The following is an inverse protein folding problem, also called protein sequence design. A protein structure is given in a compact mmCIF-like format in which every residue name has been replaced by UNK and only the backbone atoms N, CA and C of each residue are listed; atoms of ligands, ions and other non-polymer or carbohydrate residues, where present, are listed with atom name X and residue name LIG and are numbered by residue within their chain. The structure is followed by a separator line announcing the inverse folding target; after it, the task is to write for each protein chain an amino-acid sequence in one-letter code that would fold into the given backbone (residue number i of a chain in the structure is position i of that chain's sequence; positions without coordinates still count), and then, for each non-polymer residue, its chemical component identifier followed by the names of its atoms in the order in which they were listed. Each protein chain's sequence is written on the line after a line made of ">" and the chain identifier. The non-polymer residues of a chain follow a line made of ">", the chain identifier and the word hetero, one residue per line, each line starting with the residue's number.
data_IF_578334930299
#
_entry.id   IF_578334930299
#
_cell.length_a   1.000
_cell.length_b   1.000
_cell.length_c   1.000
_cell.angle_alpha   90.00
_cell.angle_beta   90.00
_cell.angle_gamma   90.00
#
_symmetry.space_group_name_H-M   'P 1'
#
loop_
_entity.id
_entity.type
_entity.pdbx_description
1 polymer ?
#
# COMPACT_ATOMS: atom_id res chain seq x y z
N UNK A 1 23.34 15.92 41.94
CA UNK A 1 24.23 15.72 41.15
C UNK A 1 24.08 16.44 39.24
N UNK A 2 25.32 17.31 39.14
CA UNK A 2 25.07 18.64 38.27
C UNK A 2 24.79 17.58 36.89
N UNK A 3 24.57 18.32 35.99
CA UNK A 3 24.91 17.53 34.24
C UNK A 3 26.21 17.45 33.80
N UNK A 4 27.07 18.28 34.47
CA UNK A 4 28.72 17.61 33.75
C UNK A 4 28.77 15.93 34.81
N UNK A 5 28.82 15.91 35.93
CA UNK A 5 28.99 14.44 35.88
C UNK A 5 28.56 12.73 35.38
N UNK A 6 27.09 13.21 34.57
CA UNK A 6 26.47 12.55 34.27
C UNK A 6 27.74 11.59 32.89
N UNK A 7 27.35 12.98 32.29
CA UNK A 7 28.52 12.74 31.10
C UNK A 7 29.48 12.31 30.80
N UNK A 8 30.63 12.49 32.16
CA UNK A 8 32.01 11.89 32.29
C UNK A 8 32.04 10.60 32.89
N UNK A 9 30.50 10.14 33.57
CA UNK A 9 30.58 8.94 34.32
C UNK A 9 30.24 8.32 33.12
N UNK A 10 29.43 8.19 31.92
CA UNK A 10 28.93 7.47 30.52
C UNK A 10 30.58 7.05 29.81
N UNK A 11 31.21 8.54 29.62
CA UNK A 11 32.36 8.12 28.79
C UNK A 11 33.51 7.24 29.21
N UNK A 12 33.65 7.19 30.55
CA UNK A 12 34.61 6.44 31.61
C UNK A 12 34.03 4.99 31.53
N UNK A 13 33.16 4.56 31.05
CA UNK A 13 32.45 3.26 31.28
C UNK A 13 32.28 2.49 29.89
N UNK A 14 32.29 3.18 28.91
CA UNK A 14 32.79 2.59 27.23
C UNK A 14 33.64 1.37 27.08
N UNK A 15 34.05 0.72 27.89
CA UNK A 15 35.38 -0.59 28.10
C UNK A 15 34.10 -1.48 28.74
N UNK A 16 32.80 -1.19 28.82
CA UNK A 16 32.25 -1.97 28.71
C UNK A 16 31.26 -3.29 28.05
N UNK A 17 31.35 -2.02 27.03
CA UNK A 17 31.07 -2.07 25.23
C UNK A 17 31.99 -3.07 24.48
N UNK A 18 31.52 -3.74 23.66
CA UNK A 18 32.35 -4.48 22.80
C UNK A 18 32.48 -3.52 21.24
N UNK A 19 33.63 -2.99 20.43
CA UNK A 19 33.55 -2.37 19.28
C UNK A 19 32.21 -1.97 18.69
N UNK A 20 31.38 -2.89 18.22
CA UNK A 20 30.66 -2.48 17.56
C UNK A 20 28.89 -1.82 18.27
N UNK A 21 28.93 -2.40 19.60
CA UNK A 21 27.98 -1.58 20.43
C UNK A 21 28.62 -0.24 20.89
N UNK A 22 29.97 0.02 21.08
CA UNK A 22 30.28 1.30 21.25
C UNK A 22 30.23 2.12 19.96
N UNK A 23 30.14 1.66 18.64
CA UNK A 23 29.89 2.86 17.36
C UNK A 23 28.54 3.15 17.58
N UNK A 24 27.41 2.47 18.05
CA UNK A 24 26.09 2.56 18.38
C UNK A 24 25.80 3.54 19.02
N UNK A 25 26.96 3.74 20.66
CA UNK A 25 27.03 4.40 22.15
C UNK A 25 27.12 5.61 21.06
N UNK A 26 28.45 5.80 20.67
CA UNK A 26 28.92 7.32 20.37
C UNK A 26 27.95 8.35 19.25
N UNK A 27 27.67 7.45 18.55
CA UNK A 27 26.64 7.85 17.48
C UNK A 27 25.68 8.72 17.90
N UNK A 28 24.95 7.83 18.87
CA UNK A 28 23.45 8.93 19.44
C UNK A 28 24.00 9.79 20.53
N UNK A 29 25.22 8.85 21.59
CA UNK A 29 25.73 10.53 22.58
C UNK A 29 26.29 11.86 21.15
N UNK A 30 26.82 11.73 20.31
CA UNK A 30 26.95 12.68 19.05
C UNK A 30 25.65 13.35 18.96
N UNK A 31 24.50 12.62 18.44
CA UNK A 31 23.28 13.15 17.98
C UNK A 31 22.15 13.68 19.20
N UNK A 32 22.30 14.37 19.87
CA UNK A 32 20.94 14.63 20.98
C UNK A 32 19.95 14.50 20.56
N UNK A 33 19.50 15.53 19.22
CA UNK A 33 18.52 15.21 18.26
C UNK A 33 17.74 14.15 18.11
N UNK A 34 18.59 13.02 17.75
CA UNK A 34 18.17 12.27 17.17
C UNK A 34 18.02 11.20 18.85
N UNK A 35 18.89 10.87 19.76
CA UNK A 35 18.28 10.57 20.92
C UNK A 35 16.94 11.07 21.80
N UNK A 36 16.60 12.45 21.48
CA UNK A 36 15.47 12.53 22.07
C UNK A 36 14.00 12.38 20.61
N UNK A 37 14.52 12.68 19.78
CA UNK A 37 13.16 11.99 18.83
C UNK A 37 13.43 10.33 19.51
N UNK A 38 14.14 9.77 19.38
CA UNK A 38 14.17 7.75 19.68
C UNK A 38 13.01 7.91 21.07
N UNK A 39 13.71 8.88 22.16
CA UNK A 39 12.81 8.40 23.50
C UNK A 39 11.44 9.08 22.97
N UNK A 40 11.11 9.98 22.50
CA UNK A 40 9.66 10.36 22.33
C UNK A 40 8.91 9.44 21.53
N UNK A 41 9.65 8.78 20.34
CA UNK A 41 8.76 7.86 19.72
C UNK A 41 8.92 6.16 20.02
N UNK A 42 9.70 6.13 21.03
CA UNK A 42 9.55 4.74 21.44
C UNK A 42 8.59 4.17 22.61
N UNK A 43 7.42 5.05 23.17
CA UNK A 43 6.03 5.29 24.06
C UNK A 43 6.71 4.97 25.39
N UNK A 44 7.71 5.93 26.04
CA UNK A 44 8.12 5.39 27.02
C UNK A 44 7.27 5.89 28.11
N UNK A 45 6.53 5.13 29.17
CA UNK A 45 5.80 5.54 30.16
C UNK A 45 5.87 6.62 30.87
N UNK A 46 4.49 7.49 31.26
CA UNK A 46 4.93 8.57 32.13
C UNK A 46 5.27 7.95 33.32
N UNK A 47 6.36 9.32 34.27
CA UNK A 47 6.84 9.01 35.19
C UNK A 47 8.30 8.27 35.10
N UNK A 48 8.49 7.88 34.19
CA UNK A 48 9.95 7.03 34.11
C UNK A 48 10.80 8.11 33.67
N UNK A 49 11.77 8.52 34.65
CA UNK A 49 12.66 9.27 34.43
C UNK A 49 14.27 8.87 33.74
N UNK A 50 14.75 7.73 33.80
CA UNK A 50 14.99 7.05 32.94
C UNK A 50 14.44 5.62 32.50
N UNK A 51 15.82 5.17 31.42
CA UNK A 51 15.29 4.55 30.27
C UNK A 51 16.54 3.68 29.77
N UNK A 52 16.41 2.36 29.32
CA UNK A 52 17.62 1.64 29.00
C UNK A 52 17.15 1.19 27.67
N UNK A 53 18.28 1.72 26.96
CA UNK A 53 18.15 1.12 25.36
C UNK A 53 19.16 -0.01 25.19
N UNK A 54 18.70 -1.07 24.46
CA UNK A 54 19.45 -2.48 24.18
C UNK A 54 20.35 -2.50 23.12
N UNK A 55 21.39 -2.48 23.11
CA UNK A 55 22.51 -2.62 21.96
C UNK A 55 22.26 -3.95 21.13
N UNK A 56 21.58 -5.09 21.53
CA UNK A 56 21.68 -6.14 21.31
C UNK A 56 20.18 -7.17 22.06
N UNK A 57 20.69 -7.55 23.38
CA UNK A 57 19.85 -8.72 23.43
C UNK A 57 19.10 -7.53 24.36
N UNK A 58 17.31 -7.61 24.33
CA UNK A 58 16.67 -7.00 25.03
C UNK A 58 16.67 -7.08 26.87
N UNK A 59 16.51 -8.62 27.38
CA UNK A 59 16.88 -8.83 28.64
C UNK A 59 18.23 -8.81 29.10
N UNK A 60 19.53 -9.33 28.38
CA UNK A 60 20.67 -9.62 28.93
C UNK A 60 21.36 -8.45 28.16
N UNK A 61 21.24 -7.55 27.48
CA UNK A 61 21.80 -6.20 27.38
C UNK A 61 23.00 -6.16 26.06
N UNK A 62 24.20 -5.77 26.10
CA UNK A 62 24.55 -4.54 26.82
C UNK A 62 23.52 -3.66 26.74
N UNK A 63 23.17 -2.60 27.54
CA UNK A 63 22.53 -1.31 27.79
C UNK A 63 22.94 -0.23 27.16
N UNK A 64 22.12 1.11 27.23
CA UNK A 64 22.62 2.27 27.67
C UNK A 64 21.90 2.55 28.28
N UNK A 65 22.26 3.47 29.42
CA UNK A 65 20.91 4.32 30.47
C UNK A 65 21.35 5.96 30.34
N UNK A 66 19.86 5.94 29.87
CA UNK A 66 19.49 7.59 29.48
C UNK A 66 18.49 7.90 30.51
N UNK A 67 18.49 9.52 30.50
CA UNK A 67 16.96 10.17 31.12
C UNK A 67 16.46 10.66 29.91
N UNK A 68 15.12 10.43 30.38
CA UNK A 68 14.35 10.87 29.44
C UNK A 68 14.06 11.38 28.61
N UNK A 69 14.89 12.60 29.16
CA UNK A 69 15.64 14.41 28.30
C UNK A 69 16.48 13.95 27.59
N UNK A 70 17.30 13.27 27.12
CA UNK A 70 18.36 12.38 26.59
C UNK A 70 19.62 12.52 26.99
N UNK A 71 20.28 12.16 28.94
CA UNK A 71 21.44 12.50 28.73
C UNK A 71 21.91 11.19 29.29
N UNK A 72 22.93 10.98 29.08
CA UNK A 72 23.14 9.61 29.15
C UNK A 72 24.25 9.93 30.82
N UNK A 73 23.48 8.35 31.12
CA UNK A 73 23.80 8.33 32.96
C UNK A 73 24.82 7.15 32.59
N UNK A 74 24.39 6.32 32.01
CA UNK A 74 25.84 5.13 32.46
C UNK A 74 26.00 3.97 31.31
N UNK A 75 26.62 3.19 30.94
CA UNK A 75 26.35 2.20 30.41
C UNK A 75 26.52 0.89 31.12
N UNK A 76 25.65 -0.45 30.83
CA UNK A 76 25.49 -1.84 30.64
C UNK A 76 26.61 -2.81 30.26
N UNK A 77 27.23 -3.46 30.45
CA UNK A 77 27.97 -4.57 29.82
C UNK A 77 26.90 -5.90 29.59
N UNK A 78 26.80 -6.46 28.52
CA UNK A 78 26.59 -8.04 28.36
C UNK A 78 26.62 -8.64 29.97
N UNK A 79 24.96 -9.05 30.30
CA UNK A 79 24.64 -10.24 31.38
C UNK A 79 24.40 -9.08 32.76
N UNK A 80 24.69 -7.69 32.98
CA UNK A 80 24.22 -6.98 33.65
C UNK A 80 22.67 -6.35 33.68
N UNK A 81 21.96 -6.72 34.80
CA UNK A 81 20.80 -6.19 34.87
C UNK A 81 20.08 -4.80 34.24
N UNK A 82 18.84 -4.51 34.18
CA UNK A 82 18.57 -3.69 34.26
C UNK A 82 16.69 -3.75 35.11
N UNK A 83 17.27 -3.03 36.12
CA UNK A 83 15.97 -3.41 37.09
C UNK A 83 15.38 -2.37 37.06
N UNK A 84 13.80 -2.14 36.79
CA UNK A 84 12.76 -0.89 37.37
C UNK A 84 13.10 -0.02 36.41
N UNK A 85 13.39 -0.13 34.85
CA UNK A 85 13.47 0.79 33.66
C UNK A 85 12.61 0.01 32.94
N UNK A 86 12.47 1.24 31.73
CA UNK A 86 11.30 0.76 30.59
C UNK A 86 12.51 0.64 29.63
N UNK A 87 12.58 -0.93 28.55
CA UNK A 87 13.94 -1.48 27.98
C UNK A 87 13.13 -1.25 26.46
N UNK A 88 14.17 0.11 25.77
CA UNK A 88 13.88 0.11 24.68
C UNK A 88 14.35 -1.22 23.88
N UNK A 89 14.17 -1.82 23.00
CA UNK A 89 14.56 -3.07 22.31
C UNK A 89 15.47 -2.26 21.05
N UNK A 90 16.54 -3.21 20.70
CA UNK A 90 17.52 -3.02 19.29
C UNK A 90 17.07 -2.81 18.15
N UNK A 91 15.57 -3.76 18.31
CA UNK A 91 15.05 -3.88 16.62
C UNK A 91 14.26 -2.64 16.64
N UNK A 92 13.62 -2.31 17.23
CA UNK A 92 12.88 -0.73 17.80
C UNK A 92 13.69 0.60 17.84
N UNK A 93 15.23 0.22 18.10
CA UNK A 93 16.12 1.39 17.81
C UNK A 93 16.34 1.57 16.55
N UNK A 94 16.84 0.65 15.98
CA UNK A 94 17.16 0.29 14.49
C UNK A 94 16.04 0.80 13.82
N UNK A 95 15.03 0.43 13.84
CA UNK A 95 14.08 0.73 13.17
C UNK A 95 13.51 2.41 13.36
N UNK A 96 13.66 3.25 14.24
CA UNK A 96 12.86 4.29 14.67
C UNK A 96 14.28 5.27 13.71
N UNK A 97 15.94 4.69 13.66
CA UNK A 97 17.04 5.66 13.39
C UNK A 97 16.86 5.51 11.70
N UNK A 98 16.94 3.93 11.28
CA UNK A 98 16.50 4.20 9.78
C UNK A 98 15.07 5.11 9.24
N UNK A 99 14.51 5.16 9.93
CA UNK A 99 13.21 6.43 9.58
C UNK A 99 13.65 7.71 9.73
N UNK A 100 14.64 8.07 10.41
CA UNK A 100 15.62 9.40 11.06
C UNK A 100 16.41 9.76 9.77
N UNK A 101 16.81 8.38 9.68
CA UNK A 101 17.92 8.84 7.93
C UNK A 101 17.66 8.88 6.95
N UNK A 102 16.54 8.07 6.52
CA UNK A 102 15.73 8.11 5.45
C UNK A 102 15.12 9.61 5.48
N UNK A 103 14.52 9.96 6.51
CA UNK A 103 14.03 11.44 6.35
C UNK A 103 15.08 12.39 5.95
N UNK A 104 16.12 12.26 6.84
CA UNK A 104 17.36 13.59 6.50
C UNK A 104 18.21 13.71 5.28
N UNK A 105 17.74 12.37 4.62
CA UNK A 105 18.49 12.06 3.38
C UNK A 105 17.85 12.85 2.61
N UNK A 106 16.26 12.38 2.78
CA UNK A 106 15.14 12.98 1.47
C UNK A 106 15.05 14.29 2.02
N UNK A 107 15.39 15.35 3.24
CA UNK A 107 15.78 16.69 2.92
C UNK A 107 16.42 16.83 2.58
N UNK A 108 18.03 16.38 2.47
CA UNK A 108 19.32 16.79 2.28
C UNK A 108 18.89 16.62 0.42
N UNK A 109 18.40 15.65 0.12
CA UNK A 109 18.01 15.52 -1.34
C UNK A 109 17.06 16.76 -1.78
N UNK A 110 16.39 16.95 -1.19
CA UNK A 110 15.04 18.06 -1.02
C UNK A 110 16.11 19.45 -1.38
N UNK A 111 16.69 20.05 -0.57
CA UNK A 111 17.47 21.36 -0.06
C UNK A 111 18.86 21.25 -1.70
N UNK A 112 19.43 19.86 -1.73
CA UNK A 112 20.13 20.50 -3.56
C UNK A 112 19.30 20.11 -4.27
N UNK A 113 18.05 19.61 -4.48
CA UNK A 113 17.40 20.15 -5.41
C UNK A 113 17.57 20.71 -6.61
N UNK A 114 18.03 21.12 -8.00
CA UNK A 114 18.16 21.96 -8.84
C UNK A 114 16.78 21.82 -9.84
N UNK A 115 15.69 22.65 -9.89
CA UNK A 115 14.93 22.76 -11.27
C UNK A 115 14.50 21.99 -11.95
N UNK A 116 14.07 20.94 -11.19
CA UNK A 116 13.28 19.94 -12.40
C UNK A 116 11.26 20.01 -11.34
N UNK A 117 11.18 20.70 -10.51
CA UNK A 117 9.97 20.02 -9.92
C UNK A 117 8.77 20.04 -10.84
N UNK A 118 8.61 21.27 -11.84
CA UNK A 118 7.28 21.38 -12.73
C UNK A 118 7.29 20.19 -13.97
N UNK A 119 8.52 19.41 -13.75
CA UNK A 119 8.81 18.82 -15.13
C UNK A 119 8.71 17.22 -14.04
N UNK A 120 8.83 16.90 -12.82
CA UNK A 120 8.12 16.00 -12.38
C UNK A 120 7.12 15.77 -11.58
N UNK A 121 6.70 16.66 -11.47
CA UNK A 121 4.93 17.25 -11.05
C UNK A 121 4.51 16.68 -12.10
N UNK A 122 4.86 17.71 -13.68
CA UNK A 122 3.94 17.10 -14.81
C UNK A 122 3.77 15.43 -15.25
N UNK A 123 5.34 14.73 -14.91
CA UNK A 123 5.33 13.31 -14.96
C UNK A 123 4.35 12.46 -14.67
N UNK A 124 4.31 12.80 -13.09
CA UNK A 124 3.16 12.32 -12.39
C UNK A 124 1.73 12.06 -12.94
N UNK A 125 1.44 13.61 -13.68
CA UNK A 125 -0.14 13.04 -14.43
C UNK A 125 0.08 12.98 -16.16
N UNK A 126 1.35 12.59 -16.63
CA UNK A 126 1.25 12.51 -18.15
C UNK A 126 1.99 11.02 -18.46
N UNK A 127 2.98 10.34 -17.66
CA UNK A 127 3.19 9.50 -17.53
C UNK A 127 2.36 8.37 -17.76
N UNK A 128 1.55 8.51 -16.85
CA UNK A 128 0.50 7.07 -16.60
C UNK A 128 1.80 5.85 -15.87
N UNK A 129 1.20 4.69 -16.76
CA UNK A 129 1.95 3.63 -16.34
C UNK A 129 3.48 3.80 -16.49
N UNK A 130 4.21 4.60 -17.28
CA UNK A 130 5.69 4.84 -17.44
C UNK A 130 6.17 5.61 -16.36
N UNK A 131 5.98 6.10 -15.38
CA UNK A 131 6.44 6.91 -14.56
C UNK A 131 7.68 6.30 -13.85
N UNK A 132 9.02 6.20 -13.88
CA UNK A 132 10.10 5.90 -14.08
C UNK A 132 10.07 6.17 -12.32
N UNK A 133 10.80 4.99 -12.26
CA UNK A 133 11.71 4.35 -10.62
C UNK A 133 12.30 6.13 -9.97
N UNK A 134 12.99 6.54 -10.93
CA UNK A 134 14.36 7.98 -10.74
C UNK A 134 13.19 9.09 -11.14
N UNK A 135 12.11 9.24 -11.93
CA UNK A 135 11.20 10.07 -11.85
C UNK A 135 10.26 10.03 -10.02
N UNK A 136 9.87 8.74 -9.83
CA UNK A 136 9.27 8.48 -8.76
C UNK A 136 9.71 9.15 -6.92
N UNK A 137 11.33 8.51 -7.43
CA UNK A 137 12.42 8.89 -6.16
C UNK A 137 12.45 10.27 -6.38
N UNK A 138 12.57 11.41 -7.57
CA UNK A 138 12.63 12.69 -7.37
C UNK A 138 11.57 12.89 -6.53
N UNK A 139 10.02 12.69 -7.28
CA UNK A 139 8.67 13.22 -6.09
C UNK A 139 8.69 13.18 -4.83
N UNK A 140 9.09 12.13 -4.57
CA UNK A 140 9.27 11.03 -3.23
C UNK A 140 10.62 12.31 -1.95
N UNK A 141 11.21 13.23 -2.52
CA UNK A 141 11.96 13.88 -2.14
C UNK A 141 10.86 14.95 -0.98
N UNK A 142 9.88 15.76 -2.32
CA UNK A 142 9.04 16.34 -1.40
C UNK A 142 7.96 15.91 -0.44
N UNK A 143 7.64 14.53 -0.70
CA UNK A 143 6.76 13.70 0.25
C UNK A 143 6.76 14.23 1.55
N UNK A 144 7.79 14.36 2.69
CA UNK A 144 7.57 14.79 3.93
C UNK A 144 6.87 16.13 4.20
N UNK A 145 7.18 16.90 2.88
CA UNK A 145 6.35 18.19 3.24
C UNK A 145 4.99 18.53 2.82
N UNK A 146 4.59 17.61 1.84
CA UNK A 146 3.41 17.29 0.97
C UNK A 146 2.31 16.60 1.43
N UNK A 147 2.62 15.37 2.52
CA UNK A 147 2.40 14.47 2.54
C UNK A 147 0.29 14.53 2.73
N UNK A 148 -0.30 15.47 3.13
CA UNK A 148 -1.61 16.24 3.74
C UNK A 148 -2.28 16.60 2.25
N UNK A 149 -0.97 17.53 1.62
CA UNK A 149 -1.60 17.68 -0.12
C UNK A 149 -1.33 16.89 -0.69
N UNK A 150 -0.74 15.77 -0.72
CA UNK A 150 -0.46 14.71 -1.76
C UNK A 150 -2.01 13.87 -1.03
N UNK A 151 -2.47 13.50 -0.27
CA UNK A 151 -3.91 12.97 0.34
C UNK A 151 -4.91 13.89 -0.20
N UNK A 152 -5.25 15.03 0.00
CA UNK A 152 -5.58 15.89 -0.63
C UNK A 152 -5.86 15.90 -2.18
N UNK A 153 -4.78 15.74 -2.70
CA UNK A 153 -4.70 15.38 -4.15
C UNK A 153 -5.34 14.35 -4.51
N UNK A 154 -5.12 13.23 -4.19
CA UNK A 154 -5.41 11.96 -4.05
C UNK A 154 -7.14 12.20 -4.43
N UNK A 155 -7.86 12.45 -3.36
CA UNK A 155 -9.33 12.65 -3.14
C UNK A 155 -9.94 13.49 -4.26
N UNK A 156 -8.90 14.58 -4.35
CA UNK A 156 -9.44 15.34 -5.83
C UNK A 156 -9.74 14.79 -6.98
N UNK A 157 -8.33 14.08 -7.25
CA UNK A 157 -8.21 13.37 -8.58
C UNK A 157 -8.87 12.17 -8.77
N UNK A 158 -9.17 11.83 -7.32
CA UNK A 158 -10.55 10.60 -7.35
C UNK A 158 -11.70 10.72 -8.18
N UNK A 159 -12.53 12.12 -7.21
CA UNK A 159 -13.23 12.77 -8.21
C UNK A 159 -13.38 13.28 -9.43
N UNK A 160 -12.03 13.65 -9.90
CA UNK A 160 -11.74 14.08 -11.09
C UNK A 160 -12.02 13.14 -12.29
N UNK A 161 -11.55 11.85 -11.98
CA UNK A 161 -11.63 10.73 -12.65
C UNK A 161 -12.97 10.22 -12.49
N UNK A 162 -13.68 9.93 -11.75
CA UNK A 162 -14.98 9.94 -11.63
C UNK A 162 -15.80 10.33 -12.89
N UNK A 163 -15.68 11.72 -12.54
CA UNK A 163 -16.81 13.20 -13.35
C UNK A 163 -15.93 12.92 -14.78
N UNK A 164 -14.87 12.67 -15.23
CA UNK A 164 -14.67 13.02 -16.25
C UNK A 164 -14.76 10.99 -16.99
N UNK A 165 -14.91 10.03 -16.39
CA UNK A 165 -15.33 8.32 -16.63
C UNK A 165 -16.77 9.06 -17.19
N UNK A 166 -17.69 9.61 -16.01
CA UNK A 166 -19.05 9.98 -16.61
C UNK A 166 -19.53 10.31 -17.71
N UNK A 167 -18.62 11.45 -17.65
CA UNK A 167 -18.67 12.04 -19.41
C UNK A 167 -18.55 11.53 -20.54
N UNK A 168 -17.63 10.77 -20.59
CA UNK A 168 -16.90 9.70 -21.40
C UNK A 168 -17.80 8.87 -21.82
N UNK A 169 -18.56 8.02 -20.40
CA UNK A 169 -19.44 7.05 -20.72
C UNK A 169 -20.89 7.90 -21.45
N UNK A 170 -21.46 8.62 -20.80
CA UNK A 170 -22.71 9.76 -21.43
C UNK A 170 -22.54 9.65 -23.17
N UNK A 171 -20.96 9.84 -24.03
CA UNK A 171 -20.89 9.86 -25.19
C UNK A 171 -19.87 8.80 -26.09
N UNK A 172 -19.96 7.39 -25.22
CA UNK A 172 -19.69 5.87 -25.71
C UNK A 172 -21.27 5.81 -26.65
N UNK A 173 -21.25 5.57 -27.42
CA UNK A 173 -22.56 5.10 -28.58
C UNK A 173 -22.81 3.57 -27.53
N UNK A 174 -24.00 2.77 -28.00
CA UNK A 174 -24.53 1.44 -28.08
C UNK A 174 -23.42 0.16 -28.56
N UNK A 175 -22.77 0.78 -30.19
CA UNK A 175 -21.89 0.17 -30.39
C UNK A 175 -20.14 0.27 -29.78
N UNK A 176 -20.33 0.66 -28.87
CA UNK A 176 -18.84 0.86 -28.22
C UNK A 176 -17.86 1.97 -29.26
N UNK A 177 -18.14 2.88 -29.82
CA UNK A 177 -17.33 3.34 -30.69
C UNK A 177 -17.07 4.69 -30.41
N UNK A 178 -16.21 5.23 -29.75
CA UNK A 178 -16.11 6.69 -29.15
C UNK A 178 -15.41 7.72 -30.16
N UNK A 179 -15.95 8.30 -30.34
CA UNK A 179 -15.63 9.69 -31.34
C UNK A 179 -14.44 10.08 -31.10
N UNK A 180 -13.74 10.48 -32.41
CA UNK A 180 -11.93 10.51 -31.90
C UNK A 180 -12.00 12.60 -31.14
N UNK A 181 -12.92 12.93 -31.52
CA UNK A 181 -13.20 14.22 -30.71
C UNK A 181 -12.82 14.50 -29.39
N UNK A 182 -12.80 13.26 -28.53
CA UNK A 182 -12.38 12.84 -27.10
C UNK A 182 -11.47 11.81 -26.95
N UNK A 183 -10.11 12.04 -27.51
CA UNK A 183 -9.27 10.92 -27.45
C UNK A 183 -8.57 11.92 -26.66
N UNK A 184 -7.86 12.89 -26.75
CA UNK A 184 -7.41 13.38 -25.71
C UNK A 184 -8.18 13.90 -23.75
N UNK A 185 -9.30 13.51 -23.71
CA UNK A 185 -10.43 13.40 -22.55
C UNK A 185 -9.96 11.81 -22.18
N UNK A 186 -9.91 10.96 -23.64
CA UNK A 186 -9.44 9.65 -23.01
C UNK A 186 -8.40 8.98 -22.75
N UNK A 187 -7.03 9.92 -23.11
CA UNK A 187 -5.78 9.59 -23.24
C UNK A 187 -5.75 10.44 -21.15
N UNK A 188 -6.12 11.64 -21.44
CA UNK A 188 -6.14 12.29 -20.00
C UNK A 188 -6.88 11.59 -19.11
N UNK A 189 -8.44 10.76 -19.06
CA UNK A 189 -9.04 9.55 -18.44
C UNK A 189 -7.83 8.71 -17.79
N UNK A 190 -6.93 8.13 -18.63
CA UNK A 190 -5.92 6.96 -18.63
C UNK A 190 -4.99 7.36 -17.86
N UNK A 191 -4.19 8.80 -18.17
CA UNK A 191 -2.83 9.16 -17.46
C UNK A 191 -3.72 8.74 -15.86
N UNK A 192 -4.87 10.27 -15.56
CA UNK A 192 -5.33 10.23 -14.53
C UNK A 192 -5.40 9.01 -13.34
N UNK A 193 -5.99 7.85 -13.87
CA UNK A 193 -6.26 6.77 -13.25
C UNK A 193 -5.02 6.26 -12.69
N UNK A 194 -3.69 6.21 -13.51
CA UNK A 194 -2.55 6.06 -13.01
C UNK A 194 -2.02 7.13 -11.99
N UNK A 195 -2.27 8.21 -11.99
CA UNK A 195 -1.96 9.08 -10.98
C UNK A 195 -2.44 8.69 -10.24
N UNK A 196 -3.90 7.97 -9.32
CA UNK A 196 -4.47 7.79 -7.98
C UNK A 196 -3.90 6.85 -7.45
N UNK A 197 -2.79 5.63 -8.17
CA UNK A 197 -2.39 4.51 -7.71
C UNK A 197 -0.53 5.07 -7.08
N UNK A 198 0.09 6.73 -8.09
CA UNK A 198 1.05 7.06 -7.75
C UNK A 198 0.92 7.90 -6.44
N UNK A 199 -0.37 8.48 -6.64
CA UNK A 199 -0.82 9.20 -5.27
C UNK A 199 -1.05 8.94 -3.68
N UNK A 200 -1.78 7.82 -4.15
CA UNK A 200 -1.79 6.30 -2.62
C UNK A 200 -0.32 5.65 -2.30
N UNK A 201 0.77 6.04 -3.33
CA UNK A 201 1.29 5.24 -2.44
C UNK A 201 2.29 6.77 -1.86
N UNK A 202 2.31 8.01 -2.10
CA UNK A 202 3.15 9.10 -2.31
C UNK A 202 2.56 9.56 -0.94
N UNK A 203 1.15 9.50 -0.60
CA UNK A 203 0.33 9.89 0.83
C UNK A 203 0.87 9.39 1.85
N UNK A 204 1.21 7.99 1.47
CA UNK A 204 1.41 6.78 2.67
C UNK A 204 2.66 6.76 2.86
N UNK A 205 3.87 7.71 2.22
CA UNK A 205 5.42 7.15 2.76
C UNK A 205 6.03 7.06 3.95
N UNK A 206 5.72 7.76 4.64
CA UNK A 206 5.36 8.06 6.35
C UNK A 206 4.58 7.40 7.08
N UNK A 207 3.71 6.74 6.72
CA UNK A 207 3.00 5.84 7.46
C UNK A 207 1.94 6.81 8.60
N UNK A 208 1.37 6.29 9.42
CA UNK A 208 0.25 7.49 10.22
C UNK A 208 0.51 8.63 10.99
N UNK A 209 2.51 8.95 10.29
CA UNK A 209 3.26 10.35 11.05
C UNK A 209 2.50 11.60 10.59
N UNK A 210 2.15 11.67 9.43
CA UNK A 210 1.73 13.03 9.29
C UNK A 210 0.13 13.21 9.19
N UNK A 211 -0.51 12.15 10.03
CA UNK A 211 -1.71 12.35 10.03
C UNK A 211 -2.13 12.32 11.55
N UNK A 212 -1.47 11.76 13.12
CA UNK A 212 -1.67 11.67 13.55
C UNK A 212 -2.14 13.10 14.64
N UNK A 213 -1.59 14.34 13.82
CA UNK A 213 -1.70 15.52 14.29
C UNK A 213 -3.25 16.05 13.52
N UNK A 214 -3.87 15.83 12.79
CA UNK A 214 -5.20 16.16 12.35
C UNK A 214 -6.20 15.93 13.25
N UNK A 215 -7.00 16.90 13.43
CA UNK A 215 -8.18 17.24 14.05
C UNK A 215 -9.46 16.15 14.34
N UNK A 216 -10.01 15.76 15.09
CA UNK A 216 -10.34 14.44 15.45
C UNK A 216 -11.56 14.06 14.79
N UNK A 217 -12.32 14.95 14.10
CA UNK A 217 -13.19 15.28 13.07
C UNK A 217 -12.41 14.27 11.68
N UNK A 218 -11.23 14.44 11.15
CA UNK A 218 -10.32 14.68 10.17
C UNK A 218 -9.22 13.00 10.33
N UNK A 219 -9.37 12.65 11.55
CA UNK A 219 -8.27 11.33 11.81
C UNK A 219 -9.64 10.27 12.17
N UNK A 220 -10.69 10.69 12.53
CA UNK A 220 -11.77 9.82 12.53
C UNK A 220 -12.17 9.76 11.42
N UNK A 221 -12.50 10.69 10.40
CA UNK A 221 -13.22 10.50 8.88
C UNK A 221 -11.75 9.04 7.87
N UNK A 222 -10.65 9.73 8.60
CA UNK A 222 -9.80 9.06 7.95
C UNK A 222 -9.45 7.24 8.38
N UNK A 223 -9.91 7.10 9.66
CA UNK A 223 -9.93 5.76 10.12
C UNK A 223 -11.14 4.78 9.75
N UNK A 224 -12.08 6.22 9.25
CA UNK A 224 -13.22 5.05 8.48
C UNK A 224 -13.17 5.14 7.03
N UNK A 225 -12.13 5.30 6.15
CA UNK A 225 -11.80 5.52 5.31
C UNK A 225 -11.15 4.15 4.42
N UNK A 226 -11.95 3.75 3.02
CA UNK A 226 -11.47 3.03 2.28
C UNK A 226 -10.20 3.58 1.49
N UNK A 227 -9.34 3.60 2.00
CA UNK A 227 -7.89 4.20 1.72
C UNK A 227 -7.25 3.82 -0.05
N UNK A 228 -7.67 2.61 0.16
CA UNK A 228 -6.51 2.12 -1.17
C UNK A 228 -7.98 2.13 -2.38
N UNK A 229 -9.35 2.22 -1.84
CA UNK A 229 -10.58 2.28 -2.78
C UNK A 229 -9.83 3.51 -4.37
N UNK A 230 -9.40 4.48 -4.00
CA UNK A 230 -9.60 4.88 -5.18
C UNK A 230 -8.65 4.56 -6.44
N UNK A 231 -7.83 3.67 -5.86
CA UNK A 231 -6.30 3.36 -6.79
C UNK A 231 -7.13 1.87 -7.12
N UNK A 232 -7.50 1.03 -6.53
CA UNK A 232 -8.28 -0.36 -6.30
C UNK A 232 -9.72 -0.31 -7.77
N UNK A 233 -10.13 0.53 -7.27
CA UNK A 233 -11.33 0.72 -8.31
C UNK A 233 -11.55 1.25 -9.80
N UNK A 234 -10.09 0.93 -10.15
CA UNK A 234 -9.25 1.43 -11.42
C UNK A 234 -9.62 0.22 -11.92
N UNK A 235 -9.03 -1.23 -11.52
CA UNK A 235 -9.13 -2.24 -12.21
C UNK A 235 -7.69 -2.45 -12.62
N UNK A 236 -6.66 -1.74 -12.32
CA UNK A 236 -5.28 -1.88 -12.75
C UNK A 236 -4.45 -2.33 -11.82
N UNK A 237 -3.67 -3.57 -11.96
CA UNK A 237 -2.87 -4.32 -11.08
C UNK A 237 -1.95 -3.44 -10.33
N UNK A 238 -1.25 -2.72 -11.10
CA UNK A 238 -0.26 -1.80 -10.64
C UNK A 238 -0.71 -0.57 -10.14
N UNK A 239 -1.57 0.19 -9.87
CA UNK A 239 -2.42 0.64 -9.44
C UNK A 239 -2.90 0.19 -8.08
N UNK A 240 -3.47 -0.90 -8.24
CA UNK A 240 -4.06 -1.92 -7.18
C UNK A 240 -2.94 -1.97 -6.10
N UNK A 241 -1.79 -2.74 -6.21
CA UNK A 241 -0.71 -2.57 -5.56
C UNK A 241 -0.47 -1.19 -4.76
N UNK A 242 -0.12 -0.19 -5.55
CA UNK A 242 -0.06 1.02 -5.01
C UNK A 242 -0.69 1.40 -3.88
N UNK A 243 -2.12 1.17 -4.01
CA UNK A 243 -3.27 1.80 -3.21
C UNK A 243 -3.36 0.90 -2.40
N UNK A 244 -3.60 -1.12 -2.33
CA UNK A 244 -3.09 -1.63 -0.95
C UNK A 244 -2.07 -1.20 -0.07
N UNK A 245 -0.58 -1.12 -0.63
CA UNK A 245 0.91 -0.71 -0.48
C UNK A 245 0.54 0.43 0.93
N UNK A 246 -0.41 1.22 0.10
CA UNK A 246 -0.78 2.99 0.91
C UNK A 246 -1.11 2.72 2.06
N UNK A 247 -2.44 1.78 2.16
CA UNK A 247 -3.56 1.84 3.26
C UNK A 247 -2.57 0.67 4.24
N UNK A 248 -1.76 -0.22 3.66
CA UNK A 248 -1.20 -1.24 4.89
C UNK A 248 -0.47 -0.41 5.45
N UNK A 249 0.31 0.46 4.87
CA UNK A 249 1.57 1.25 6.01
C UNK A 249 0.57 2.52 6.32
N UNK A 250 -0.01 3.04 6.47
CA UNK A 250 -1.01 3.11 7.48
C UNK A 250 -1.33 2.48 8.58
N UNK A 251 -1.53 1.50 8.23
CA UNK A 251 -2.26 -0.08 9.28
C UNK A 251 -2.93 0.18 10.22
N UNK A 252 -2.41 -0.22 11.48
CA UNK A 252 -3.61 -0.10 12.76
C UNK A 252 -4.14 0.98 12.65
N UNK A 253 -4.44 2.07 12.13
CA UNK A 253 -5.54 3.00 12.35
C UNK A 253 -6.82 2.45 11.50
N UNK A 254 -6.24 1.98 9.62
CA UNK A 254 -7.36 1.36 8.94
C UNK A 254 -7.97 -0.09 9.55
N UNK A 255 -7.17 -0.46 10.14
CA UNK A 255 -7.67 -2.85 10.45
C UNK A 255 -8.87 -2.39 10.79
N UNK A 256 -9.48 -1.73 11.72
CA UNK A 256 -10.84 -1.86 12.45
C UNK A 256 -12.13 -1.64 11.06
N UNK A 257 -11.60 -0.82 9.94
CA UNK A 257 -12.37 -0.60 8.70
C UNK A 257 -12.40 -1.15 7.62
N UNK A 258 -11.39 -2.01 7.41
CA UNK A 258 -10.92 -3.25 6.63
C UNK A 258 -10.97 -4.49 7.24
N UNK A 259 -11.05 -5.16 8.53
CA UNK A 259 -11.45 -5.41 8.97
C UNK A 259 -13.12 -6.09 8.79
N UNK A 260 -14.09 -4.97 9.10
CA UNK A 260 -15.32 -5.14 8.44
C UNK A 260 -15.75 -4.90 7.47
N UNK A 261 -14.89 -4.39 6.36
CA UNK A 261 -15.30 -4.80 5.06
C UNK A 261 -15.09 -5.13 4.38
N UNK A 262 -13.56 -6.39 4.91
CA UNK A 262 -13.65 -7.93 4.66
C UNK A 262 -15.28 -8.72 4.47
N UNK A 263 -15.57 -8.20 5.77
CA UNK A 263 -16.89 -9.48 6.09
C UNK A 263 -17.96 -8.85 4.57
N UNK A 264 -18.36 -7.85 4.56
CA UNK A 264 -19.55 -7.20 4.29
C UNK A 264 -18.69 -7.40 2.50
N UNK A 265 -18.03 -7.55 2.13
CA UNK A 265 -17.60 -7.77 0.57
C UNK A 265 -18.22 -8.87 -0.54
N UNK A 266 -18.78 -8.29 -1.43
CA UNK A 266 -19.79 -9.51 -2.25
C UNK A 266 -19.17 -9.12 -3.53
N UNK A 267 -18.77 -8.34 -4.37
CA UNK A 267 -17.67 -8.16 -5.03
C UNK A 267 -16.06 -7.82 -5.87
N UNK A 268 -16.15 -7.83 -6.64
CA UNK A 268 -14.49 -7.98 -7.24
C UNK A 268 -13.27 -7.03 -6.39
N UNK A 269 -14.02 -5.80 -6.55
CA UNK A 269 -13.44 -4.39 -6.28
C UNK A 269 -13.41 -4.37 -4.59
N UNK A 270 -14.53 -4.39 -3.84
CA UNK A 270 -14.58 -5.17 -2.74
C UNK A 270 -13.63 -5.76 -2.08
N UNK A 271 -13.48 -7.11 -2.50
CA UNK A 271 -12.14 -8.30 -2.16
C UNK A 271 -10.77 -7.66 -2.56
N UNK A 272 -10.93 -7.07 -3.40
CA UNK A 272 -9.67 -6.57 -3.70
C UNK A 272 -9.14 -5.20 -2.78
N UNK A 273 -10.00 -4.66 -3.07
CA UNK A 273 -9.85 -3.34 -1.90
C UNK A 273 -9.51 -3.69 -0.28
N UNK A 274 -11.07 -4.51 0.23
CA UNK A 274 -10.92 -4.63 1.79
C UNK A 274 -10.27 -6.15 2.09
N UNK A 275 -10.46 -6.96 1.40
CA UNK A 275 -9.39 -8.46 1.78
C UNK A 275 -8.07 -8.48 1.56
N UNK A 276 -7.49 -7.77 0.18
CA UNK A 276 -6.20 -7.94 0.14
C UNK A 276 -5.60 -6.70 0.65
N UNK A 277 -6.49 -5.33 1.21
CA UNK A 277 -5.41 -4.94 2.15
C UNK A 277 -5.26 -5.08 3.54
N UNK A 278 -6.30 -5.82 3.94
CA UNK A 278 -6.41 -6.88 5.65
C UNK A 278 -5.49 -7.61 5.59
N UNK A 279 -5.61 -8.68 4.64
CA UNK A 279 -4.19 -9.27 4.21
C UNK A 279 -2.83 -8.21 4.05
N UNK A 280 -2.71 -7.73 3.41
CA UNK A 280 -1.49 -6.57 3.47
C UNK A 280 -0.96 -6.23 4.88
N UNK A 281 -1.87 -5.51 5.77
CA UNK A 281 -1.78 -5.00 7.10
C UNK A 281 -1.07 -6.40 7.41
N UNK A 282 -1.85 -7.68 7.57
CA UNK A 282 -1.60 -8.52 8.27
C UNK A 282 -0.08 -9.03 8.35
N UNK A 283 0.26 -8.92 6.96
CA UNK A 283 1.70 -9.52 6.72
C UNK A 283 2.69 -8.31 6.77
N UNK A 284 1.95 -7.36 6.95
CA UNK A 284 3.28 -6.13 7.59
C UNK A 284 3.37 -5.96 8.96
N UNK A 285 2.49 -6.19 9.61
CA UNK A 285 2.47 -6.32 10.98
C UNK A 285 2.31 -7.71 11.89
N UNK A 286 3.13 -7.83 12.63
CA UNK A 286 3.29 -9.15 13.10
C UNK A 286 1.92 -9.69 14.10
N UNK A 287 2.16 -8.10 15.21
CA UNK A 287 1.13 -8.35 16.07
C UNK A 287 -0.25 -8.55 15.31
N UNK A 288 -0.98 -8.14 14.29
CA UNK A 288 -2.20 -8.26 13.32
C UNK A 288 -2.44 -9.56 12.66
N UNK A 289 -1.50 -10.51 12.72
CA UNK A 289 -1.48 -11.42 12.12
C UNK A 289 -2.32 -12.59 12.77
N UNK A 290 -2.37 -12.68 13.85
CA UNK A 290 -3.06 -13.78 14.60
C UNK A 290 -4.92 -13.63 14.07
N UNK A 291 -5.03 -12.13 13.96
CA UNK A 291 -6.33 -11.59 14.06
C UNK A 291 -6.66 -11.92 12.74
N UNK A 292 -5.89 -11.37 12.09
CA UNK A 292 -6.16 -11.49 10.30
C UNK A 292 -6.06 -12.68 9.70
N UNK A 293 -5.87 -13.86 10.59
CA UNK A 293 -5.59 -15.40 10.18
C UNK A 293 -6.92 -15.42 10.61
N UNK A 294 -7.46 -15.20 11.53
CA UNK A 294 -8.66 -15.66 12.30
C UNK A 294 -9.61 -15.38 10.92
N UNK A 295 -9.78 -13.80 11.52
CA UNK A 295 -10.80 -13.28 10.56
C UNK A 295 -11.19 -13.80 8.96
N UNK A 296 -10.39 -14.42 8.29
CA UNK A 296 -9.68 -14.72 6.98
C UNK A 296 -9.92 -16.35 6.81
N UNK A 297 -10.05 -17.15 7.91
CA UNK A 297 -10.60 -18.44 8.35
C UNK A 297 -11.78 -18.73 7.91
N UNK A 298 -12.47 -19.32 6.47
CA UNK A 298 -13.81 -19.73 6.76
C UNK A 298 -14.68 -20.08 8.25
N UNK A 299 -15.98 -19.18 8.60
CA UNK A 299 -16.42 -19.60 9.70
C UNK A 299 -17.46 -20.41 8.62
N UNK A 300 -17.80 -20.84 7.85
CA UNK A 300 -18.89 -21.45 7.22
C UNK A 300 -18.50 -21.56 5.64
N UNK A 301 -19.23 -23.01 5.45
CA UNK A 301 -19.08 -23.20 3.86
C UNK A 301 -19.42 -22.52 2.82
N UNK A 302 -18.49 -21.78 1.68
CA UNK A 302 -19.02 -21.02 0.51
C UNK A 302 -20.32 -21.12 -0.15
N UNK A 303 -20.91 -19.93 -0.49
CA UNK A 303 -22.07 -20.75 -1.44
C UNK A 303 -21.58 -20.99 -2.66
N UNK A 304 -22.41 -21.64 -3.04
CA UNK A 304 -22.51 -22.36 -4.58
C UNK A 304 -22.69 -21.17 -5.48
N UNK A 305 -21.67 -20.95 -6.46
CA UNK A 305 -22.05 -19.81 -7.59
C UNK A 305 -21.04 -18.64 -7.13
N UNK A 306 -20.36 -17.98 -6.33
CA UNK A 306 -19.42 -17.71 -6.12
C UNK A 306 -17.62 -18.19 -6.09
N UNK A 307 -17.75 -19.06 -7.28
CA UNK A 307 -16.31 -20.48 -7.25
C UNK A 307 -15.03 -19.66 -7.60
N UNK A 308 -15.32 -18.16 -7.82
CA UNK A 308 -13.39 -17.27 -8.20
C UNK A 308 -13.23 -16.41 -6.88
N UNK A 309 -14.24 -15.65 -6.01
CA UNK A 309 -13.90 -15.05 -4.83
C UNK A 309 -13.41 -16.17 -3.77
N UNK A 310 -14.43 -17.16 -3.63
CA UNK A 310 -14.13 -18.55 -3.05
C UNK A 310 -12.59 -18.72 -3.02
N UNK A 311 -12.56 -19.22 -4.09
CA UNK A 311 -11.04 -19.09 -4.54
C UNK A 311 -9.95 -18.24 -3.56
N UNK A 312 -10.18 -17.19 -4.74
CA UNK A 312 -9.51 -16.29 -4.00
C UNK A 312 -9.19 -16.31 -2.64
N UNK A 313 -10.53 -16.10 -2.29
CA UNK A 313 -10.03 -16.14 -0.27
C UNK A 313 -9.35 -17.58 0.22
N UNK A 314 -9.56 -18.39 -0.26
CA UNK A 314 -8.88 -20.09 -0.02
C UNK A 314 -7.63 -19.90 -0.42
N UNK A 315 -7.07 -19.31 -1.44
CA UNK A 315 -5.79 -19.02 -1.89
C UNK A 315 -5.45 -18.40 -0.70
N UNK A 316 -6.31 -17.13 -0.05
CA UNK A 316 -5.72 -15.99 0.77
C UNK A 316 -5.09 -16.90 2.06
N UNK A 317 -6.35 -17.52 2.31
CA UNK A 317 -6.21 -18.06 3.71
C UNK A 317 -5.25 -19.43 3.74
N UNK A 318 -4.82 -20.30 2.52
CA UNK A 318 -3.77 -21.14 2.45
C UNK A 318 -2.20 -20.50 2.50
N UNK A 319 -2.26 -18.83 2.28
CA UNK A 319 -0.92 -18.07 2.37
C UNK A 319 -0.93 -17.78 3.85
N UNK A 320 -1.72 -17.66 4.46
CA UNK A 320 -2.00 -17.03 5.90
C UNK A 320 -1.29 -18.08 7.13
N UNK A 321 -2.21 -19.28 6.91
CA UNK A 321 -2.40 -20.69 7.63
C UNK A 321 -0.67 -21.50 7.29
N UNK A 322 -0.14 -21.52 6.21
CA UNK A 322 1.13 -22.43 6.16
C UNK A 322 1.62 -21.91 7.10
N UNK A 323 2.18 -22.39 8.18
CA UNK A 323 3.23 -22.35 9.22
C UNK A 323 4.21 -22.41 8.51
N UNK A 324 4.31 -23.57 7.35
CA UNK A 324 5.09 -24.53 7.02
C UNK A 324 5.79 -23.88 5.62
N UNK A 325 5.18 -22.59 4.58
CA UNK A 325 5.36 -22.26 3.65
C UNK A 325 6.84 -21.69 3.81
N UNK A 326 7.85 -22.35 3.45
CA UNK A 326 9.03 -21.67 3.63
C UNK A 326 8.60 -20.22 3.23
N UNK A 327 9.19 -19.21 3.94
CA UNK A 327 9.30 -17.81 3.24
C UNK A 327 9.76 -17.84 2.36
N UNK A 328 11.01 -18.51 1.68
CA UNK A 328 11.55 -18.45 0.37
C UNK A 328 10.78 -19.08 -0.73
N UNK A 329 9.88 -19.82 -0.30
CA UNK A 329 9.02 -20.59 -1.93
C UNK A 329 8.16 -19.35 -2.93
N UNK A 330 7.19 -18.45 -1.95
CA UNK A 330 6.33 -17.85 -2.72
C UNK A 330 7.01 -16.81 -3.19
N UNK A 331 8.11 -15.66 -2.58
CA UNK A 331 8.94 -15.06 -3.29
C UNK A 331 9.49 -15.64 -4.69
N UNK A 332 9.81 -16.72 -4.33
CA UNK A 332 10.70 -17.15 -5.69
C UNK A 332 9.68 -17.44 -6.82
N UNK A 333 8.44 -17.89 -6.44
CA UNK A 333 7.35 -18.61 -7.20
C UNK A 333 6.78 -16.93 -7.99
N UNK A 334 6.35 -16.04 -7.56
CA UNK A 334 6.46 -14.40 -8.02
C UNK A 334 7.37 -14.09 -8.90
N UNK A 335 8.66 -14.34 -8.06
CA UNK A 335 9.43 -13.44 -8.83
C UNK A 335 9.83 -14.16 -10.67
N UNK A 336 9.46 -16.12 -10.39
CA UNK A 336 9.57 -16.46 -11.50
C UNK A 336 7.99 -15.91 -12.52
N UNK A 337 7.06 -15.86 -11.99
CA UNK A 337 5.63 -15.20 -12.88
C UNK A 337 6.34 -13.63 -13.54
N UNK A 338 7.08 -12.98 -12.80
CA UNK A 338 7.42 -11.47 -13.24
C UNK A 338 8.53 -11.45 -14.09
N UNK A 339 9.35 -12.52 -13.97
CA UNK A 339 10.73 -13.19 -15.24
C UNK A 339 9.67 -12.91 -16.22
N UNK A 340 8.88 -14.03 -16.22
CA UNK A 340 7.86 -14.28 -17.54
C UNK A 340 7.34 -13.36 -18.22
N UNK A 341 6.74 -12.47 -17.71
CA UNK A 341 6.20 -11.06 -18.05
C UNK A 341 7.73 -10.62 -18.77
N UNK A 342 8.85 -10.44 -17.95
CA UNK A 342 10.05 -9.51 -18.45
C UNK A 342 10.22 -9.90 -19.35
N UNK A 343 10.54 -11.57 -19.88
CA UNK A 343 10.77 -11.75 -21.20
C UNK A 343 9.64 -12.08 -22.08
N UNK A 344 8.30 -11.67 -21.90
CA UNK A 344 7.50 -11.16 -22.73
C UNK A 344 7.66 -9.93 -23.37
N UNK A 345 7.91 -8.84 -22.16
CA UNK A 345 7.82 -7.62 -22.86
C UNK A 345 8.79 -6.95 -23.42
N UNK A 346 9.88 -7.96 -22.78
CA UNK A 346 11.39 -7.47 -23.22
C UNK A 346 11.73 -7.66 -24.76
N UNK A 347 10.92 -8.38 -25.12
CA UNK A 347 10.41 -8.46 -26.87
C UNK A 347 10.77 -7.54 -27.76
N UNK A 348 9.80 -6.47 -27.09
CA UNK A 348 9.68 -5.41 -27.34
C UNK A 348 10.85 -4.28 -27.69
N UNK A 349 11.60 -4.41 -27.10
CA UNK A 349 13.16 -4.31 -26.84
C UNK A 349 14.35 -4.62 -28.06
N UNK A 350 14.66 -3.69 -29.35
CA UNK A 350 15.94 -4.30 -30.07
C UNK A 350 16.72 -5.81 -29.53
N UNK A 351 17.03 -6.81 -30.05
CA UNK A 351 17.92 -7.53 -29.75
C UNK A 351 19.51 -7.69 -29.12
N UNK A 352 19.79 -6.13 -29.55
CA UNK A 352 20.93 -5.80 -29.16
C UNK A 352 20.82 -4.92 -27.39
N UNK A 353 19.88 -5.52 -27.30
CA UNK A 353 19.18 -4.45 -25.92
C UNK A 353 19.88 -5.15 -24.61
N UNK A 354 20.50 -5.20 -23.12
CA UNK A 354 20.80 -5.75 -22.53
C UNK A 354 18.95 -6.31 -21.65
N UNK A 355 18.01 -5.66 -22.31
CA UNK A 355 16.85 -5.78 -21.51
C UNK A 355 15.92 -6.78 -22.17
N UNK A 356 16.27 -7.06 -23.51
CA UNK A 356 15.78 -8.35 -24.39
C UNK A 356 16.05 -9.73 -23.54
N UNK A 357 15.47 -10.12 -22.45
CA UNK A 357 15.15 -11.38 -22.39
C UNK A 357 15.37 -12.40 -23.06
N UNK A 358 15.59 -13.53 -23.26
CA UNK A 358 15.37 -14.79 -23.81
C UNK A 358 15.41 -16.24 -22.89
N UNK A 359 15.91 -15.89 -22.02
CA UNK A 359 15.05 -16.79 -20.80
C UNK A 359 14.72 -16.00 -18.99
N UNK A 360 13.33 -16.28 -18.19
CA UNK A 360 13.36 -16.30 -17.14
C UNK A 360 14.18 -16.54 -16.12
N UNK A 361 15.33 -16.74 -16.22
CA UNK A 361 16.08 -17.34 -15.46
C UNK A 361 17.17 -15.99 -15.15
N UNK A 362 17.23 -15.33 -16.04
CA UNK A 362 18.77 -14.09 -16.46
C UNK A 362 17.56 -12.41 -16.13
N UNK A 363 16.72 -12.79 -15.69
CA UNK A 363 15.85 -11.56 -15.36
C UNK A 363 16.42 -11.43 -13.92
N UNK A 364 16.93 -10.18 -13.75
CA UNK A 364 17.34 -9.69 -12.61
C UNK A 364 15.99 -10.01 -11.12
N UNK A 365 15.90 -10.55 -9.71
CA UNK A 365 14.77 -10.37 -9.34
C UNK A 365 14.15 -9.35 -8.66
N UNK A 366 14.74 -8.33 -8.70
CA UNK A 366 14.33 -6.88 -8.84
C UNK A 366 13.06 -6.48 -9.59
N UNK A 367 13.61 -6.85 -10.65
CA UNK A 367 13.14 -6.19 -11.98
C UNK A 367 11.67 -7.08 -12.16
N UNK A 368 11.57 -8.43 -11.84
CA UNK A 368 10.83 -9.27 -12.18
C UNK A 368 10.01 -8.89 -11.54
N UNK A 369 9.95 -8.85 -10.09
CA UNK A 369 8.87 -7.99 -9.28
C UNK A 369 8.19 -7.03 -9.23
N UNK A 370 8.67 -6.03 -10.16
CA UNK A 370 8.77 -5.05 -10.14
C UNK A 370 7.90 -4.68 -11.80
N UNK A 371 8.03 -6.03 -12.57
CA UNK A 371 7.41 -6.27 -13.90
C UNK A 371 5.82 -6.58 -13.62
N UNK A 372 5.62 -7.24 -12.51
CA UNK A 372 4.47 -7.23 -12.55
C UNK A 372 3.45 -6.10 -12.27
N UNK A 373 3.66 -5.17 -12.36
CA UNK A 373 3.18 -3.61 -12.67
C UNK A 373 2.99 -3.13 -13.53
N UNK A 374 3.29 -4.14 -14.45
CA UNK A 374 3.14 -3.75 -15.98
C UNK A 374 2.45 -5.33 -16.50
N UNK A 375 1.14 -5.73 -15.80
CA UNK A 375 0.27 -6.66 -16.57
C UNK A 375 -0.63 -5.37 -17.01
N UNK A 376 -0.85 -5.73 -18.38
CA UNK A 376 -2.03 -5.47 -19.30
C UNK A 376 -2.67 -6.17 -19.14
N UNK A 377 -4.24 -6.00 -18.35
CA UNK A 377 -4.98 -6.58 -18.01
C UNK A 377 -6.25 -5.50 -17.09
N UNK A 378 -7.06 -6.21 -16.91
CA UNK A 378 -8.11 -5.00 -15.95
C UNK A 378 -8.96 -6.27 -15.17
N UNK A 379 -7.90 -6.71 -13.80
CA UNK A 379 -8.16 -7.78 -12.72
C UNK A 379 -10.09 -8.00 -12.57
N UNK A 380 -11.25 -6.68 -12.70
CA UNK A 380 -12.16 -6.44 -12.61
C UNK A 380 -13.07 -7.45 -13.41
N UNK A 381 -12.32 -7.52 -14.59
CA UNK A 381 -12.84 -8.46 -15.82
C UNK A 381 -12.17 -9.74 -15.96
N UNK A 382 -10.73 -9.92 -15.61
CA UNK A 382 -9.90 -10.81 -16.11
C UNK A 382 -9.66 -10.83 -14.53
N UNK A 383 -10.52 -12.06 -13.74
CA UNK A 383 -10.54 -12.33 -12.60
C UNK A 383 -9.38 -13.66 -12.53
N UNK A 384 -8.82 -13.97 -13.50
CA UNK A 384 -7.65 -14.93 -13.24
C UNK A 384 -6.31 -13.88 -13.03
N UNK A 385 -6.18 -12.50 -12.80
CA UNK A 385 -5.42 -12.23 -12.18
C UNK A 385 -4.92 -11.89 -10.54
N UNK A 386 -6.76 -12.57 -9.98
CA UNK A 386 -6.49 -12.40 -8.55
C UNK A 386 -5.76 -13.04 -8.04
N UNK A 387 -5.33 -14.72 -8.37
CA UNK A 387 -4.26 -15.16 -7.78
C UNK A 387 -2.78 -14.70 -7.82
N UNK A 388 -2.71 -13.94 -8.87
CA UNK A 388 -1.56 -13.18 -8.52
C UNK A 388 -1.39 -12.50 -8.07
N UNK A 389 -2.31 -11.56 -8.25
CA UNK A 389 -2.33 -10.15 -7.23
C UNK A 389 -2.27 -10.82 -5.13
N UNK A 390 -2.83 -12.13 -5.11
CA UNK A 390 -2.75 -12.74 -3.92
C UNK A 390 -1.52 -13.46 -3.52
N UNK A 391 -0.81 -14.33 -4.45
CA UNK A 391 0.75 -13.94 -4.12
C UNK A 391 2.15 -13.05 -4.07
N UNK A 392 1.47 -11.75 -4.61
CA UNK A 392 2.42 -10.68 -4.42
C UNK A 392 2.34 -9.75 -3.12
N UNK A 393 0.78 -10.21 -2.51
CA UNK A 393 0.56 -9.55 -0.91
C UNK A 393 1.56 -9.36 -0.26
N UNK A 394 2.58 -10.72 -0.06
CA UNK A 394 3.38 -10.80 1.08
C UNK A 394 4.97 -9.93 0.96
N UNK A 395 5.48 -9.81 -0.03
CA UNK A 395 6.41 -8.69 -1.14
C UNK A 395 6.15 -7.59 -0.67
N UNK A 396 4.79 -7.21 -1.43
CA UNK A 396 4.02 -5.92 -0.84
C UNK A 396 4.07 -5.04 -0.08
N UNK A 397 4.04 -6.04 1.08
CA UNK A 397 3.78 -5.82 2.73
C UNK A 397 5.26 -5.45 3.23
N UNK A 398 5.77 -5.56 2.73
CA UNK A 398 7.36 -5.63 2.59
C UNK A 398 8.34 -4.63 1.49
N UNK A 399 7.75 -4.22 0.25
CA UNK A 399 8.27 -3.99 -0.37
C UNK A 399 8.36 -1.91 -0.04
N UNK A 400 10.03 -1.54 -0.44
CA UNK A 400 9.92 0.08 -0.53
C UNK A 400 9.14 0.54 -1.33
N UNK A 401 8.99 1.79 -1.35
CA UNK A 401 7.83 2.40 -1.92
C UNK A 401 8.64 2.67 -3.85
N UNK A 402 10.06 2.72 -3.82
CA UNK A 402 10.57 2.67 -5.14
C UNK A 402 10.40 1.53 -5.91
N UNK A 403 10.13 0.12 -5.16
CA UNK A 403 10.11 -1.02 -5.79
C UNK A 403 8.83 -1.28 -6.35
N UNK A 404 7.98 -0.24 -6.69
CA UNK A 404 6.64 -0.40 -7.13
C UNK A 404 6.87 0.58 -7.79
N UNK A 405 8.01 0.93 -8.84
CA UNK A 405 8.57 1.22 -10.01
C UNK A 405 9.37 0.51 -10.93
N UNK A 406 9.74 0.95 -12.49
CA UNK A 406 10.53 0.61 -13.38
C UNK A 406 11.77 1.35 -13.00
N UNK A 407 12.83 0.55 -13.35
CA UNK A 407 13.75 1.52 -13.95
C UNK A 407 13.79 2.02 -15.27
N UNK A 408 14.73 3.71 -14.99
CA UNK A 408 14.01 4.17 -16.36
C UNK A 408 14.78 3.87 -17.77
N UNK A 409 15.62 3.09 -17.66
CA UNK A 409 16.34 2.69 -18.68
C UNK A 409 15.64 1.36 -19.22
N UNK A 410 14.95 0.71 -18.27
CA UNK A 410 14.19 -0.67 -18.76
C UNK A 410 13.36 0.02 -19.49
N UNK A 411 12.11 0.84 -18.60
CA UNK A 411 11.31 1.65 -19.41
C UNK A 411 11.46 2.11 -20.85
N UNK A 412 12.60 2.90 -20.99
CA UNK A 412 13.03 3.16 -22.27
C UNK A 412 12.85 2.23 -22.93
N UNK A 413 13.78 0.89 -22.94
CA UNK A 413 13.50 -0.15 -23.53
C UNK A 413 12.09 -0.88 -24.18
N UNK A 414 11.32 -0.77 -23.51
CA UNK A 414 10.35 -1.72 -23.52
C UNK A 414 9.10 -0.88 -23.88
N UNK A 415 8.80 0.72 -23.17
CA UNK A 415 7.83 1.35 -23.45
C UNK A 415 7.49 1.25 -24.76
N UNK A 416 5.62 1.43 -24.50
CA UNK A 416 5.16 1.84 -25.81
C UNK A 416 4.04 2.85 -25.92
N UNK A 417 3.80 3.58 -27.23
CA UNK A 417 3.01 4.68 -26.97
C UNK A 417 1.70 4.75 -26.69
N UNK A 418 1.38 5.50 -25.98
CA UNK A 418 -0.10 5.68 -25.63
C UNK A 418 -1.12 4.61 -26.57
N UNK A 419 -2.00 3.75 -26.27
CA UNK A 419 -3.12 2.43 -26.43
C UNK A 419 -4.21 2.93 -26.38
N UNK A 420 -5.08 3.53 -27.50
CA UNK A 420 -6.04 4.66 -27.58
C UNK A 420 -7.50 3.06 -27.37
N UNK A 421 -7.16 2.15 -27.71
CA UNK A 421 -8.18 1.26 -27.69
C UNK A 421 -7.98 0.21 -26.48
N UNK A 422 -6.98 0.03 -25.77
CA UNK A 422 -6.67 -0.25 -24.15
C UNK A 422 -7.75 0.63 -23.59
N UNK A 423 -7.08 2.12 -23.50
CA UNK A 423 -8.25 2.97 -22.59
C UNK A 423 -9.63 2.77 -22.92
N UNK A 424 -9.85 2.85 -23.93
CA UNK A 424 -11.41 2.33 -24.53
C UNK A 424 -12.14 1.08 -23.90
N UNK A 425 -11.27 0.40 -23.81
CA UNK A 425 -11.70 -1.32 -23.42
C UNK A 425 -11.67 -1.40 -22.11
N UNK A 426 -10.71 -0.60 -20.74
CA UNK A 426 -11.48 -0.08 -20.01
C UNK A 426 -12.61 0.69 -19.20
N UNK A 427 -13.40 2.08 -20.24
CA UNK A 427 -14.52 2.31 -20.34
C UNK A 427 -15.43 1.55 -20.65
N UNK A 428 -15.26 0.70 -21.27
CA UNK A 428 -16.44 -0.15 -22.12
C UNK A 428 -16.41 -1.63 -20.88
N UNK A 429 -15.40 -1.66 -20.28
CA UNK A 429 -15.71 -2.60 -18.64
C UNK A 429 -16.35 -1.62 -17.50
N UNK A 430 -16.55 -0.85 -17.55
CA UNK A 430 -17.15 0.55 -16.59
C UNK A 430 -18.08 0.79 -17.18
N UNK A 431 -18.51 0.58 -18.27
CA UNK A 431 -20.14 0.74 -18.58
C UNK A 431 -21.04 -0.95 -18.31
N UNK A 432 -20.57 -1.72 -18.45
CA UNK A 432 -20.46 -3.18 -18.04
C UNK A 432 -21.18 -2.89 -16.84
N UNK A 433 -20.39 -2.81 -15.68
CA UNK A 433 -20.20 -2.99 -14.38
C UNK A 433 -21.28 -2.01 -14.55
N UNK A 434 -21.43 -0.90 -14.36
CA UNK A 434 -22.61 0.26 -14.20
C UNK A 434 -23.90 -0.40 -14.50
N UNK A 435 -23.96 -1.28 -15.88
CA UNK A 435 -24.93 -1.77 -16.02
C UNK A 435 -25.66 -3.18 -15.19
N UNK A 436 -24.58 -3.65 -15.15
CA UNK A 436 -24.91 -4.92 -13.84
C UNK A 436 -25.04 -4.39 -12.42
N UNK A 437 -24.59 -3.18 -12.09
CA UNK A 437 -25.16 -2.78 -10.67
C UNK A 437 -26.96 -1.68 -10.72
N UNK A 438 -27.00 -1.36 -11.81
CA UNK A 438 -27.99 -0.94 -12.07
C UNK A 438 -28.98 -2.06 -12.16
N UNK A 439 -28.93 -2.98 -12.98
CA UNK A 439 -29.52 -4.72 -12.87
C UNK A 439 -29.60 -5.11 -11.44
N UNK A 440 -28.88 -5.19 -10.53
CA UNK A 440 -29.04 -5.52 -9.38
C UNK A 440 -29.65 -4.48 -8.85
N UNK A 441 -29.30 -3.29 -8.34
CA UNK A 441 -30.34 -2.44 -7.65
C UNK A 441 -32.08 -2.89 -7.85
N UNK A 442 -32.21 -2.83 -9.16
CA UNK A 442 -33.71 -2.84 -9.58
C UNK A 442 -34.45 -4.37 -9.39
N UNK A 443 -33.41 -5.20 -9.47
CA UNK A 443 -33.78 -6.35 -8.62
C UNK A 443 -33.97 -6.20 -7.44
N UNK A 444 -33.02 -5.63 -6.19
CA UNK A 444 -33.47 -5.70 -4.96
C UNK A 444 -34.37 -4.35 -4.45
N UNK A 445 -34.88 -3.64 -4.95
CA UNK A 445 -35.97 -2.90 -5.21
C UNK A 445 -37.45 -3.54 -5.68
N UNK A 446 -37.51 -4.78 -6.19
CA UNK A 446 -38.11 -5.47 -6.64
C UNK A 446 -38.37 -6.43 -5.44
N UNK A 447 -37.90 -6.04 -4.23
CA UNK A 447 -38.78 -6.79 -2.79
C UNK A 447 -40.28 -6.48 -2.80
N UNK A 448 -41.07 -6.97 -3.74
CA UNK A 448 -42.46 -7.47 -3.91
C UNK A 448 -42.90 -8.19 -4.84
N UNK A 449 -44.15 -8.30 -5.22
CA UNK A 449 -44.90 -9.47 -6.13
C UNK A 449 -44.72 -8.37 -7.28
N UNK A 450 -44.01 -9.39 -8.47
CA UNK A 450 -44.12 -8.64 -9.61
C UNK A 450 -44.96 -8.15 -9.95
N UNK A 451 -45.31 -6.41 -10.51
CA UNK A 451 -46.48 -6.33 -11.01
C UNK A 451 -47.68 -6.54 -11.97
N UNK A 452 -47.32 -7.65 -12.39
CA UNK A 452 -47.99 -8.55 -13.24
C UNK A 452 -48.25 -10.11 -12.45
N UNK A 453 -47.78 -10.21 -11.59
CA UNK A 453 -47.77 -11.57 -10.77
C UNK A 453 -49.23 -11.58 -9.91
N UNK A 454 -49.59 -12.25 -9.78
CA UNK A 454 -51.13 -12.99 -8.71
C UNK A 454 -50.52 -11.58 -7.30
N UNK A 455 -51.77 -11.47 -6.87
CA UNK A 455 -51.95 -10.37 -5.50
C UNK A 455 -51.52 -11.41 -4.67
N UNK A 456 -50.52 -11.13 -3.38
CA UNK A 456 -50.16 -12.00 -2.40
C UNK A 456 -52.11 -12.38 -1.39
N UNK A 457 -52.64 -11.59 -1.52
CA UNK A 457 -53.92 -10.84 -0.64
C UNK A 457 -54.31 -12.25 -0.76
N UNK A 458 -54.69 -12.64 -2.16
CA UNK A 458 -55.53 -13.70 -2.17
C UNK A 458 -56.74 -13.53 -2.95
N UNK A 459 -56.43 -12.22 -3.58
CA UNK A 459 -57.73 -11.69 -4.28
C UNK A 459 -57.82 -12.56 -5.46
N UNK A 460 -57.24 -12.97 -6.59
CA UNK A 460 -56.31 -13.46 -7.68
C UNK A 460 -56.61 -12.69 -8.47
N UNK A 461 -56.56 -11.43 -8.41
CA UNK A 461 -56.22 -10.23 -9.37
C UNK A 461 -54.31 -10.24 -9.13
N UNK A 462 -54.40 -9.26 -10.25
CA UNK A 462 -53.12 -9.13 -10.33
C UNK A 462 -52.67 -7.91 -9.25
N UNK A 463 -51.30 -7.78 -8.54
CA UNK A 463 -51.12 -7.31 -7.71
C UNK A 463 -50.91 -5.79 -7.90
N UNK A 464 -50.65 -4.84 -9.03
CA UNK A 464 -50.80 -3.46 -9.36
C UNK A 464 -52.40 -3.38 -9.50
N UNK A 465 -53.08 -4.24 -9.84
CA UNK A 465 -54.79 -3.98 -9.23
C UNK A 465 -55.05 -4.24 -8.36
N UNK A 466 -54.24 -4.35 -7.32
CA UNK A 466 -54.75 -4.64 -6.10
C UNK A 466 -54.34 -3.93 -4.95
N UNK A 467 -53.16 -4.91 -4.36
CA UNK A 467 -52.18 -3.97 -3.37
C UNK A 467 -50.95 -3.27 -3.50
N UNK A 468 -51.04 -3.05 -4.93
CA UNK A 468 -49.95 -2.22 -5.42
C UNK A 468 -50.33 -1.17 -6.34
N UNK A 469 -51.91 -0.70 -5.98
CA UNK A 469 -52.54 0.77 -6.50
C UNK A 469 -52.51 1.40 -5.78
N UNK A 470 -51.93 1.65 -4.08
CA UNK A 470 -52.05 2.36 -3.07
C UNK A 470 -50.87 3.17 -2.95
#
# INVERSE_FOLDING_TARGET
>A
MTLSGHAHHFLSRLDRLSVPHLDVALSLYRDDPLLRHILNTARVPEGMERVAISLADPEKGPFLIVTRGGKFVTCLGAGMGVRNLHVIPRERLDAITENVITWRERTDRFLNSTGNATELMRALYERGQWLTREQFEGIAVWQPFLALELLKWMIEEAKAVDHMRELLLREVPKNGKLHRRWDETLHGLWCRMWTLGHLSLLAAMDGKAPYQELPEPARKAMSECAYARPAVSQGLVGNAFRGLWGAARLGEELFPHYKKAHEEADNVIEVADSMFTFATIGFRYPALRAEVREALSPSAPLPEGKSHLASVRRALTNIFLSDDADPMDLPDRLAKVGADLAVTVGKRAPSSSPYHFTDAADVPRDLARAALLLVDGCYISEQELLPVMVMALPWLARAKPEELYLPADYIAAIRVPYDRDYALTLLRQDRRRLKDFRTAEAKEQQTGPARSAPCPCGSGKKYKRCCGDR
#
